data_IF_905405726960
#
_entry.id   IF_905405726960
#
_cell.length_a   1.000
_cell.length_b   1.000
_cell.length_c   1.000
_cell.angle_alpha   90.00
_cell.angle_beta   90.00
_cell.angle_gamma   90.00
#
_symmetry.space_group_name_H-M   'P 1'
#
loop_
_entity.id
_entity.type
_entity.pdbx_description
1 polymer ?
#
# COMPACT_ATOMS: atom_id res chain seq x y z
N UNK A 1 -7.23 11.43 -8.33
CA UNK A 1 -7.15 13.16 -8.13
C UNK A 1 -8.06 13.22 -7.45
N UNK A 2 -9.15 12.40 -7.60
CA UNK A 2 -10.97 13.20 -6.90
C UNK A 2 -10.74 13.08 -5.73
N UNK A 3 -9.79 11.85 -4.74
CA UNK A 3 -9.72 11.64 -3.45
C UNK A 3 -8.95 13.33 -3.14
N UNK A 4 -7.60 13.65 -3.46
CA UNK A 4 -7.08 14.81 -3.30
C UNK A 4 -7.69 16.01 -3.40
N UNK A 5 -8.25 16.39 -4.62
CA UNK A 5 -9.42 17.59 -4.44
C UNK A 5 -10.78 17.39 -3.13
N UNK A 6 -11.28 16.15 -2.72
CA UNK A 6 -12.03 16.11 -1.24
C UNK A 6 -11.47 16.43 -0.70
N UNK A 7 -10.17 15.98 -0.42
CA UNK A 7 -9.81 15.90 1.11
C UNK A 7 -9.02 17.94 0.93
N UNK A 8 -8.61 18.49 -0.33
CA UNK A 8 -8.38 20.08 -0.24
C UNK A 8 -9.92 20.61 0.32
N UNK A 9 -10.73 20.16 -0.08
CA UNK A 9 -12.09 21.05 -0.23
C UNK A 9 -12.17 21.05 1.37
N UNK A 10 -12.27 20.21 1.97
CA UNK A 10 -12.65 19.91 3.45
C UNK A 10 -11.56 20.50 4.34
N UNK A 11 -10.36 20.87 3.61
CA UNK A 11 -9.66 21.05 4.79
C UNK A 11 -9.39 22.53 4.57
N UNK A 12 -9.91 23.28 2.84
CA UNK A 12 -10.37 24.77 2.95
C UNK A 12 -11.51 25.23 4.25
N UNK A 13 -12.40 23.90 3.77
CA UNK A 13 -13.68 24.53 5.16
C UNK A 13 -13.05 24.81 6.79
N UNK A 14 -12.30 24.30 6.79
CA UNK A 14 -11.59 24.24 8.00
C UNK A 14 -10.30 25.25 8.04
N UNK A 15 -10.04 26.37 7.27
CA UNK A 15 -9.22 27.19 6.76
C UNK A 15 -7.83 27.01 6.83
N UNK A 16 -7.81 25.59 6.11
CA UNK A 16 -6.55 25.21 5.65
C UNK A 16 -6.77 25.37 3.85
N UNK A 17 -5.88 26.28 3.31
CA UNK A 17 -5.97 26.09 2.28
C UNK A 17 -4.27 25.45 1.57
N UNK A 18 -5.25 24.58 0.61
CA UNK A 18 -4.26 23.92 -0.23
C UNK A 18 -4.72 23.63 -1.34
N UNK A 19 -3.13 23.46 -2.01
CA UNK A 19 -3.39 23.32 -3.74
C UNK A 19 -3.30 22.03 -4.25
N UNK A 20 -3.86 21.33 -4.62
CA UNK A 20 -3.75 19.76 -5.27
C UNK A 20 -3.17 20.22 -7.18
N UNK A 21 -1.53 19.65 -6.36
CA UNK A 21 -1.00 19.90 -7.72
C UNK A 21 -0.39 18.21 -8.49
N UNK A 22 -0.46 17.90 -9.83
CA UNK A 22 -0.36 16.52 -9.82
C UNK A 22 1.28 16.56 -10.90
N UNK A 23 2.25 16.73 -10.16
CA UNK A 23 3.54 17.12 -11.46
C UNK A 23 3.74 15.38 -12.06
N UNK A 24 4.20 15.93 -13.20
CA UNK A 24 4.58 14.67 -14.18
C UNK A 24 6.05 13.99 -13.41
N UNK A 25 6.59 14.35 -12.83
CA UNK A 25 7.46 13.71 -12.09
C UNK A 25 7.25 14.55 -10.42
N UNK A 26 7.26 13.24 -9.53
CA UNK A 26 7.32 13.27 -7.75
C UNK A 26 8.71 13.95 -7.50
N UNK A 27 8.73 14.96 -7.12
CA UNK A 27 9.70 15.20 -5.64
C UNK A 27 9.48 14.40 -4.59
N UNK A 28 9.93 13.56 -3.87
CA UNK A 28 9.54 13.25 -2.96
C UNK A 28 9.76 13.98 -1.50
N UNK A 29 10.73 14.92 -1.59
CA UNK A 29 11.21 15.91 -0.60
C UNK A 29 10.57 17.40 -1.11
N UNK A 30 10.44 17.92 -1.56
CA UNK A 30 9.50 19.55 -1.89
C UNK A 30 7.95 19.86 -1.54
N UNK A 31 7.27 18.38 -1.17
CA UNK A 31 5.63 18.68 -1.01
C UNK A 31 5.53 18.60 0.30
N UNK A 32 4.48 19.70 0.85
CA UNK A 32 4.02 19.42 2.19
C UNK A 32 3.22 18.33 2.63
N UNK A 33 2.34 17.57 1.77
CA UNK A 33 1.95 16.13 2.20
C UNK A 33 1.69 15.55 0.23
N UNK A 34 1.75 14.72 0.41
CA UNK A 34 1.48 14.03 -0.67
C UNK A 34 0.90 12.49 -0.43
N UNK A 35 -0.09 12.54 -1.51
CA UNK A 35 -0.99 11.20 -1.96
C UNK A 35 -0.55 10.21 -2.82
N UNK A 36 -0.68 9.43 -2.06
CA UNK A 36 -0.13 8.25 -2.98
C UNK A 36 -0.42 6.53 -2.78
N UNK A 37 -0.69 6.06 -3.64
CA UNK A 37 -0.64 4.65 -3.02
C UNK A 37 -0.02 3.33 -3.59
N UNK A 38 0.08 2.23 -2.26
CA UNK A 38 1.23 1.41 -2.39
C UNK A 38 0.46 0.02 -3.27
N UNK A 39 1.20 -0.60 -3.75
CA UNK A 39 0.71 -2.03 -4.51
C UNK A 39 0.27 -2.73 -3.04
N UNK A 40 0.10 -3.75 -3.51
CA UNK A 40 0.01 -5.21 -2.59
C UNK A 40 0.78 -6.30 -2.72
N UNK A 41 2.20 -5.89 -1.46
CA UNK A 41 3.06 -7.01 -1.73
C UNK A 41 2.59 -8.67 -1.84
N UNK A 42 3.25 -9.36 -1.93
CA UNK A 42 3.86 -10.92 -1.86
C UNK A 42 3.73 -11.08 -0.35
N UNK A 43 4.79 -10.16 0.40
CA UNK A 43 5.08 -10.73 1.61
C UNK A 43 4.64 -9.15 2.24
N UNK A 44 4.49 -9.21 3.68
CA UNK A 44 4.29 -8.32 4.47
C UNK A 44 5.48 -7.27 4.51
N UNK A 45 6.73 -7.87 4.81
CA UNK A 45 7.49 -7.15 4.77
C UNK A 45 7.90 -6.92 3.66
N UNK A 46 7.74 -6.61 2.26
CA UNK A 46 8.17 -5.84 1.42
C UNK A 46 7.92 -4.48 1.44
N UNK A 47 6.96 -4.03 1.85
CA UNK A 47 6.56 -2.72 2.06
C UNK A 47 6.83 -1.92 3.57
N UNK A 48 6.24 -3.01 4.12
CA UNK A 48 6.09 -2.40 5.50
C UNK A 48 7.90 -1.75 6.58
N UNK A 49 8.75 -2.39 6.42
CA UNK A 49 9.93 -2.28 6.79
C UNK A 49 10.60 -1.55 5.75
N UNK A 50 11.32 -1.02 4.63
CA UNK A 50 10.78 0.15 3.89
C UNK A 50 10.28 1.26 3.99
N UNK A 51 8.72 1.35 4.30
CA UNK A 51 8.06 2.77 4.16
C UNK A 51 7.76 2.91 5.48
N UNK A 52 7.74 2.46 6.90
CA UNK A 52 7.69 2.72 8.31
C UNK A 52 8.70 2.06 9.18
N UNK A 53 9.58 1.78 8.75
CA UNK A 53 11.17 1.74 9.14
C UNK A 53 11.71 3.11 9.56
N UNK A 54 12.44 3.71 10.49
CA UNK A 54 13.10 4.39 10.65
C UNK A 54 14.29 4.51 9.57
N UNK A 55 14.65 5.50 8.86
CA UNK A 55 15.94 6.68 7.78
C UNK A 55 16.18 4.78 6.38
N UNK A 56 14.61 4.41 6.18
CA UNK A 56 14.87 3.57 5.25
C UNK A 56 14.05 3.78 4.07
N UNK A 57 14.53 3.60 2.61
CA UNK A 57 14.64 4.22 1.28
C UNK A 57 13.33 4.88 0.59
N UNK A 58 12.36 3.94 1.53
CA UNK A 58 11.03 4.60 0.67
C UNK A 58 10.33 5.15 2.32
N UNK A 59 10.83 5.36 3.08
CA UNK A 59 9.97 6.38 4.41
C UNK A 59 9.82 8.05 4.18
N UNK A 60 8.79 7.87 3.45
CA UNK A 60 8.74 9.39 2.48
C UNK A 60 8.18 10.12 3.87
N UNK A 61 7.47 9.84 4.30
CA UNK A 61 6.94 10.53 5.58
C UNK A 61 7.99 11.04 6.82
N UNK A 62 8.98 10.44 6.87
CA UNK A 62 9.93 11.13 7.98
C UNK A 62 9.35 9.92 9.21
N UNK A 63 8.75 9.37 9.15
CA UNK A 63 7.78 8.80 10.23
C UNK A 63 9.00 8.12 11.27
N UNK A 64 8.93 7.90 12.15
CA UNK A 64 10.70 7.34 13.46
C UNK A 64 9.51 6.93 14.92
N UNK A 65 9.74 5.92 14.89
CA UNK A 65 9.34 5.15 16.22
C UNK A 65 9.85 3.85 16.51
N UNK A 66 10.66 3.92 17.57
CA UNK A 66 11.28 2.85 17.61
C UNK A 66 11.19 1.52 18.49
N UNK A 67 9.34 1.55 18.14
CA UNK A 67 8.56 0.06 18.74
C UNK A 67 8.69 -0.15 17.17
N UNK A 68 7.85 -0.14 16.36
CA UNK A 68 7.69 0.24 14.66
C UNK A 68 8.71 -0.44 14.59
N UNK A 69 10.35 0.13 14.65
CA UNK A 69 11.86 -0.75 14.05
C UNK A 69 12.48 -1.87 14.78
N UNK A 70 11.59 -2.04 15.89
CA UNK A 70 11.81 -3.17 16.97
C UNK A 70 11.05 -4.09 16.15
N UNK A 71 10.16 -4.29 16.21
CA UNK A 71 8.70 -5.13 15.73
C UNK A 71 8.93 -5.44 14.39
N UNK A 72 9.05 -4.64 13.51
CA UNK A 72 9.51 -4.97 12.10
C UNK A 72 10.79 -5.74 12.11
N UNK A 73 12.12 -5.59 12.91
CA UNK A 73 13.30 -6.16 13.07
C UNK A 73 12.56 -7.80 13.65
N UNK A 74 11.89 -7.74 14.55
CA UNK A 74 10.94 -8.90 14.59
C UNK A 74 10.91 -10.25 13.90
N UNK A 75 9.56 -9.40 13.06
CA UNK A 75 9.19 -9.92 12.22
C UNK A 75 10.23 -10.21 10.88
N UNK A 76 11.40 -9.91 10.77
CA UNK A 76 12.18 -9.92 9.69
C UNK A 76 13.39 -11.33 10.35
N UNK A 77 13.32 -11.51 11.42
CA UNK A 77 14.66 -12.74 11.86
C UNK A 77 13.78 -13.64 12.32
N UNK A 78 12.09 -14.00 12.41
CA UNK A 78 11.59 -15.41 12.79
C UNK A 78 11.55 -16.00 11.78
N UNK A 79 11.41 -17.02 11.81
CA UNK A 79 10.61 -18.00 11.36
C UNK A 79 9.46 -18.83 11.35
N UNK A 80 9.37 -18.62 12.74
CA UNK A 80 8.05 -18.87 13.19
C UNK A 80 6.69 -18.18 12.67
N UNK A 81 5.50 -18.86 12.23
CA UNK A 81 4.80 -18.33 11.55
C UNK A 81 4.00 -17.11 12.25
N UNK A 82 3.91 -17.74 13.96
CA UNK A 82 2.96 -17.08 14.76
C UNK A 82 3.77 -15.98 15.69
N UNK A 83 4.94 -16.10 15.84
CA UNK A 83 5.98 -14.99 16.31
C UNK A 83 5.66 -13.74 15.01
N UNK A 84 6.03 -14.13 13.97
CA UNK A 84 5.96 -13.37 12.73
C UNK A 84 4.31 -12.29 12.76
N UNK A 85 3.69 -12.83 12.73
CA UNK A 85 2.05 -12.52 13.12
C UNK A 85 2.06 -11.50 14.16
N UNK A 86 2.63 -12.28 15.55
CA UNK A 86 2.65 -11.06 16.71
C UNK A 86 3.52 -9.58 16.50
N UNK A 87 4.42 -10.34 15.76
CA UNK A 87 5.29 -8.85 15.43
C UNK A 87 4.63 -7.96 14.78
N UNK A 88 4.20 -8.36 13.47
CA UNK A 88 2.86 -7.41 12.81
C UNK A 88 1.77 -6.98 13.61
N UNK A 89 0.97 -7.57 14.16
CA UNK A 89 0.24 -7.11 15.26
C UNK A 89 0.26 -5.92 15.97
N UNK A 90 1.84 -5.86 16.53
CA UNK A 90 1.94 -5.14 17.47
C UNK A 90 2.29 -4.35 17.17
N UNK A 91 3.32 -4.14 15.44
CA UNK A 91 3.45 -2.82 15.02
C UNK A 91 2.45 -2.11 14.35
N UNK A 92 0.86 -3.03 13.58
CA UNK A 92 0.04 -1.88 13.85
C UNK A 92 -0.62 -1.20 14.70
N UNK A 93 -0.88 -2.20 16.26
CA UNK A 93 -0.71 -1.28 17.69
C UNK A 93 -0.75 0.16 17.33
N UNK A 94 1.46 0.00 17.46
CA UNK A 94 1.16 1.15 17.73
C UNK A 94 1.64 2.11 16.11
N UNK A 95 1.22 1.94 14.87
CA UNK A 95 0.68 2.63 14.14
C UNK A 95 -0.36 2.99 14.28
N UNK A 96 -1.40 2.63 14.98
CA UNK A 96 -2.55 3.19 15.14
C UNK A 96 -2.54 4.01 16.00
N UNK A 97 -1.93 4.16 17.26
CA UNK A 97 -1.90 5.17 17.73
C UNK A 97 -0.96 6.81 17.28
N UNK A 98 0.19 6.17 16.32
CA UNK A 98 0.98 7.09 16.06
C UNK A 98 0.80 7.13 14.68
N UNK A 99 -0.01 7.15 13.67
CA UNK A 99 0.03 6.81 12.10
C UNK A 99 1.06 7.83 11.70
N UNK A 100 1.60 6.91 10.76
CA UNK A 100 2.92 7.64 9.52
C UNK A 100 2.19 8.72 8.73
N UNK A 101 1.09 7.66 8.25
CA UNK A 101 -0.12 8.40 7.38
C UNK A 101 -1.22 8.52 7.57
N UNK A 102 -1.83 9.36 6.96
CA UNK A 102 -3.45 9.12 6.47
C UNK A 102 -4.10 7.91 5.98
N UNK A 103 -4.65 7.40 6.05
CA UNK A 103 -5.18 5.72 5.31
C UNK A 103 -6.47 6.11 4.89
N UNK A 104 -6.79 6.27 3.22
CA UNK A 104 -7.77 6.26 2.79
C UNK A 104 -8.91 5.43 2.96
N UNK A 105 -8.34 4.68 1.93
CA UNK A 105 -8.81 3.21 1.33
C UNK A 105 -8.15 2.68 0.60
N UNK A 106 -8.73 0.94 0.66
CA UNK A 106 -8.33 0.28 -0.39
C UNK A 106 -9.10 0.50 -1.91
N UNK A 107 -7.94 0.54 -2.83
CA UNK A 107 -8.63 0.53 -4.26
C UNK A 107 -9.04 -0.48 -5.21
N UNK A 108 -10.30 -0.76 -5.44
CA UNK A 108 -10.41 -2.03 -6.55
C UNK A 108 -9.10 -2.23 -7.48
N UNK A 109 -8.86 -3.31 -8.07
CA UNK A 109 -8.06 -3.73 -9.10
C UNK A 109 -9.11 -4.02 -9.99
N UNK A 110 -9.77 -3.43 -11.07
CA UNK A 110 -10.88 -4.08 -11.85
C UNK A 110 -10.16 -4.36 -12.94
N UNK A 111 -10.50 -5.64 -13.46
CA UNK A 111 -10.25 -6.04 -14.75
C UNK A 111 -11.40 -6.50 -15.43
N UNK A 112 -11.45 -6.59 -16.50
CA UNK A 112 -12.47 -7.14 -18.04
C UNK A 112 -11.62 -8.42 -18.71
N UNK A 113 -12.58 -9.26 -19.39
CA UNK A 113 -12.08 -10.33 -19.90
C UNK A 113 -12.93 -10.58 -20.63
N UNK A 114 -12.84 -10.85 -21.91
CA UNK A 114 -13.56 -11.87 -22.62
C UNK A 114 -14.37 -13.11 -22.18
N UNK A 115 -15.80 -13.39 -22.12
CA UNK A 115 -16.20 -14.75 -21.75
C UNK A 115 -15.87 -15.72 -22.09
N UNK A 116 -15.07 -15.97 -23.47
CA UNK A 116 -14.52 -17.25 -23.93
C UNK A 116 -13.23 -17.40 -23.05
N UNK A 117 -12.52 -16.88 -22.02
CA UNK A 117 -11.46 -17.02 -21.32
C UNK A 117 -12.18 -17.48 -20.29
N UNK A 118 -11.26 -18.70 -19.88
CA UNK A 118 -12.20 -19.65 -18.93
C UNK A 118 -10.77 -19.92 -17.59
N UNK A 119 -11.20 -19.83 -16.27
CA UNK A 119 -9.39 -20.28 -15.16
C UNK A 119 -9.29 -18.82 -14.46
N UNK A 120 -9.83 -18.08 -15.29
CA UNK A 120 -9.87 -16.70 -14.16
C UNK A 120 -9.82 -16.81 -12.50
N UNK A 121 -8.98 -17.03 -11.88
CA UNK A 121 -9.41 -16.55 -10.41
C UNK A 121 -9.54 -15.19 -9.89
N UNK A 122 -11.02 -15.16 -9.45
CA UNK A 122 -11.18 -14.03 -9.40
C UNK A 122 -11.48 -13.00 -8.08
N UNK A 123 -11.07 -14.33 -7.13
CA UNK A 123 -10.55 -14.21 -5.90
C UNK A 123 -9.19 -13.61 -5.44
N UNK A 124 -7.94 -14.30 -6.27
CA UNK A 124 -6.67 -13.53 -5.80
C UNK A 124 -6.08 -12.77 -6.99
N UNK A 125 -5.78 -11.31 -6.28
CA UNK A 125 -5.24 -10.32 -7.54
C UNK A 125 -3.81 -10.40 -6.65
N UNK A 126 -2.67 -10.71 -7.22
CA UNK A 126 -1.08 -10.69 -6.79
C UNK A 126 -0.66 -9.23 -6.91
N UNK A 127 -0.53 -7.98 -6.32
CA UNK A 127 0.15 -6.84 -6.95
C UNK A 127 -0.26 -6.29 -8.05
N UNK A 128 -1.04 -4.85 -7.86
CA UNK A 128 -1.62 -4.35 -8.97
C UNK A 128 -0.65 -3.75 -10.06
N UNK A 129 0.82 -3.71 -9.54
CA UNK A 129 2.07 -3.21 -9.87
C UNK A 129 2.60 -4.26 -10.69
N UNK A 130 2.40 -5.69 -10.55
CA UNK A 130 2.76 -6.94 -10.55
C UNK A 130 2.20 -7.77 -11.30
N UNK A 131 2.07 -9.09 -11.10
CA UNK A 131 1.09 -10.10 -11.74
C UNK A 131 -0.03 -10.10 -11.98
N UNK A 132 -0.28 -9.62 -11.02
CA UNK A 132 -2.03 -9.14 -10.47
C UNK A 132 -3.07 -10.03 -11.10
N UNK A 133 -3.93 -9.99 -12.15
CA UNK A 133 -4.69 -11.29 -12.52
C UNK A 133 -4.51 -12.31 -13.50
N UNK A 134 -3.00 -11.89 -13.77
CA UNK A 134 -2.01 -12.80 -14.38
C UNK A 134 -1.42 -13.86 -13.58
N UNK A 135 -1.55 -14.05 -12.38
CA UNK A 135 -0.98 -15.20 -11.70
C UNK A 135 -1.08 -16.44 -12.26
N UNK A 136 -1.96 -16.39 -11.97
CA UNK A 136 -2.31 -18.12 -13.12
C UNK A 136 -2.66 -18.11 -14.15
N UNK A 137 -1.97 -17.35 -14.78
CA UNK A 137 -2.63 -17.31 -16.52
C UNK A 137 -2.03 -18.83 -17.21
N UNK A 138 -1.42 -19.52 -16.70
CA UNK A 138 -1.67 -21.12 -17.11
C UNK A 138 -2.32 -21.80 -17.17
N UNK A 139 -3.38 -21.25 -16.45
CA UNK A 139 -4.55 -22.07 -15.98
C UNK A 139 -5.54 -21.73 -16.95
N UNK A 140 -5.08 -20.94 -17.38
CA UNK A 140 -6.45 -20.28 -18.63
C UNK A 140 -6.01 -21.27 -19.68
N UNK A 141 -7.44 -21.20 -20.09
CA UNK A 141 -8.01 -22.00 -21.80
C UNK A 141 -9.09 -20.74 -22.58
N UNK A 142 -9.25 -20.48 -23.50
CA UNK A 142 -10.44 -20.32 -24.44
C UNK A 142 -11.23 -21.31 -25.24
N UNK A 143 -12.30 -20.94 -24.78
CA UNK A 143 -13.01 -21.71 -25.52
C UNK A 143 -13.20 -21.11 -26.68
N UNK A 144 -13.29 -22.37 -28.03
CA UNK A 144 -13.42 -22.03 -29.25
C UNK A 144 -15.26 -22.00 -29.74
N UNK A 145 -15.70 -21.20 -29.99
CA UNK A 145 -17.17 -20.49 -30.25
C UNK A 145 -17.55 -21.80 -31.29
#
# INVERSE_FOLDING_TARGET
IDIAQAAAQQLQEIGINCTVDIPAQMDWGGQMACLIGWGSPFDADDHTYKVFGTDKGANYSGYSNALVDEYLTQARQTEDENERKEAYAKFQEVLAETPAYTFFCYIDALYAAENTIQGIDEDTVLGHHGVGIFWNICDWTIENQ
#
